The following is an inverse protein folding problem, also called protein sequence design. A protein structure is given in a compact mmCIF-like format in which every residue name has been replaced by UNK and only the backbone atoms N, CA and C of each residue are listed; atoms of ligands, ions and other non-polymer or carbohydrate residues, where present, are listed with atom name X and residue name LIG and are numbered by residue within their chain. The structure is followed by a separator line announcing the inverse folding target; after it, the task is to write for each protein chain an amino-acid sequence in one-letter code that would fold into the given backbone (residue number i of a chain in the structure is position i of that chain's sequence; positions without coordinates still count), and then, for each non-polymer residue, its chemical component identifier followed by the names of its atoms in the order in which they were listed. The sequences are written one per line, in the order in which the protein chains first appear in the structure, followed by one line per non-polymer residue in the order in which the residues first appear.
data_IF_423387657463
#
_entry.id   IF_423387657463
#
_cell.length_a   1.000
_cell.length_b   1.000
_cell.length_c   1.000
_cell.angle_alpha   90.00
_cell.angle_beta   90.00
_cell.angle_gamma   90.00
#
_symmetry.space_group_name_H-M   'P 1'
#
loop_
_entity.id
_entity.type
_entity.pdbx_description
1 polymer ?
#
# COMPACT_ATOMS: atom_id res chain seq x y z
N UNK A 1 13.01 17.99 -33.73
CA UNK A 1 12.60 17.60 -31.78
C UNK A 1 13.20 17.39 -31.31
N UNK A 2 13.55 17.71 -30.56
CA UNK A 2 14.76 17.56 -29.57
C UNK A 2 14.01 16.35 -28.88
N UNK A 3 14.43 15.04 -28.55
CA UNK A 3 14.22 14.13 -27.66
C UNK A 3 14.73 14.12 -26.29
N UNK A 4 13.94 14.81 -25.22
CA UNK A 4 14.46 14.96 -23.81
C UNK A 4 15.35 13.47 -23.38
N UNK A 5 16.23 13.64 -23.53
CA UNK A 5 16.88 12.37 -22.92
C UNK A 5 16.62 12.46 -21.59
N UNK A 6 15.92 11.70 -20.87
CA UNK A 6 15.59 11.37 -19.52
C UNK A 6 16.96 11.53 -18.92
N UNK A 7 17.55 12.52 -18.61
CA UNK A 7 18.49 12.52 -17.51
C UNK A 7 18.30 10.96 -16.83
N UNK A 8 19.28 9.90 -16.65
CA UNK A 8 18.87 8.55 -15.60
C UNK A 8 18.84 9.30 -14.07
N UNK A 9 17.39 9.00 -13.84
CA UNK A 9 16.67 9.30 -12.04
C UNK A 9 17.42 8.12 -11.19
N UNK A 10 17.41 8.62 -9.97
CA UNK A 10 17.72 8.17 -8.79
C UNK A 10 16.82 7.76 -8.23
N UNK A 11 16.87 7.16 -7.06
CA UNK A 11 15.67 6.95 -5.65
C UNK A 11 16.30 8.86 -4.87
N UNK A 12 17.76 9.39 -5.02
CA UNK A 12 17.32 10.59 -4.35
C UNK A 12 16.65 11.73 -5.22
N UNK A 13 16.70 11.59 -6.51
CA UNK A 13 15.78 12.29 -7.49
C UNK A 13 14.12 12.44 -6.78
N UNK A 14 13.90 11.16 -6.13
CA UNK A 14 12.68 10.83 -5.84
C UNK A 14 11.73 11.27 -4.98
N UNK A 15 10.78 12.22 -4.28
CA UNK A 15 10.34 12.53 -3.17
C UNK A 15 8.94 11.94 -3.54
N UNK A 16 8.41 12.12 -2.24
CA UNK A 16 6.65 11.86 -1.91
C UNK A 16 6.16 13.06 -1.60
N UNK A 17 4.99 13.19 -2.01
CA UNK A 17 4.11 14.17 -1.24
C UNK A 17 2.76 13.74 -0.60
N UNK A 18 2.69 12.83 0.94
CA UNK A 18 1.32 12.33 1.10
C UNK A 18 0.50 13.46 1.87
N UNK A 19 -0.40 13.12 1.74
CA UNK A 19 -2.16 13.64 1.86
C UNK A 19 -2.98 12.90 2.64
N UNK A 20 -3.66 12.59 3.31
CA UNK A 20 -4.26 11.80 4.04
C UNK A 20 -5.42 12.53 4.74
N UNK A 21 -6.95 11.72 4.35
CA UNK A 21 -7.99 11.95 5.35
C UNK A 21 -8.83 10.98 6.01
N UNK A 22 -8.67 11.33 7.19
CA UNK A 22 -9.81 10.03 7.90
C UNK A 22 -10.57 10.12 7.39
N UNK A 23 -11.62 8.88 7.23
CA UNK A 23 -12.73 8.66 7.16
C UNK A 23 -13.86 8.74 8.35
N UNK A 24 -14.42 10.14 8.95
CA UNK A 24 -14.94 10.20 10.08
C UNK A 24 -16.28 9.91 10.06
N UNK A 25 -16.80 8.98 8.47
CA UNK A 25 -18.33 8.79 8.65
C UNK A 25 -18.33 6.94 9.28
N UNK A 26 -17.19 6.50 8.81
CA UNK A 26 -17.38 4.98 9.41
C UNK A 26 -17.30 5.09 11.08
N UNK A 27 -18.27 4.41 11.33
CA UNK A 27 -18.29 4.27 12.94
C UNK A 27 -16.96 4.47 13.74
N UNK A 28 -16.00 3.80 12.92
CA UNK A 28 -14.56 3.22 14.07
C UNK A 28 -13.75 4.20 13.70
N UNK A 29 -13.59 5.03 12.65
CA UNK A 29 -12.72 5.77 12.29
C UNK A 29 -11.36 5.26 11.54
N UNK A 30 -11.42 3.96 11.47
CA UNK A 30 -10.51 2.63 11.01
C UNK A 30 -9.95 3.05 9.22
N UNK A 31 -10.51 3.82 9.02
CA UNK A 31 -10.15 3.94 7.46
C UNK A 31 -8.90 5.21 7.48
N UNK A 32 -8.33 5.48 6.43
CA UNK A 32 -8.13 6.35 6.47
C UNK A 32 -7.59 7.10 4.63
N UNK A 33 -8.15 7.38 4.03
CA UNK A 33 -7.64 7.66 2.69
C UNK A 33 -6.30 8.00 2.05
N UNK A 34 -5.65 7.88 1.68
CA UNK A 34 -4.39 8.23 1.30
C UNK A 34 -3.83 8.87 -0.39
N UNK A 35 -3.73 9.67 -0.74
CA UNK A 35 -2.90 10.07 -1.67
C UNK A 35 -1.75 10.93 -1.64
N UNK A 36 -1.08 10.70 -3.05
CA UNK A 36 0.89 10.65 -2.58
C UNK A 36 0.94 11.42 -4.21
N UNK A 37 1.43 12.38 -4.31
CA UNK A 37 2.08 12.69 -5.35
C UNK A 37 4.10 12.25 -5.28
N UNK A 38 3.85 11.18 -6.58
CA UNK A 38 5.40 11.09 -6.82
C UNK A 38 6.17 12.77 -7.64
N UNK A 39 7.07 13.24 -7.28
CA UNK A 39 8.01 13.95 -7.27
C UNK A 39 9.24 13.49 -8.01
N UNK A 40 9.92 13.97 -9.09
CA UNK A 40 11.10 13.70 -9.66
C UNK A 40 11.72 14.90 -9.97
N UNK A 41 13.14 15.61 -8.88
CA UNK A 41 13.40 16.65 -9.09
C UNK A 41 12.47 18.19 -8.79
N UNK A 42 11.47 18.00 -8.01
CA UNK A 42 10.18 18.72 -7.84
C UNK A 42 9.03 18.64 -8.29
N UNK A 43 8.99 18.46 -9.64
CA UNK A 43 7.90 18.00 -10.22
C UNK A 43 7.06 16.66 -10.48
N UNK A 44 5.70 17.18 -10.87
CA UNK A 44 4.73 15.53 -10.26
C UNK A 44 4.92 14.84 -11.72
N UNK A 45 5.04 13.80 -11.34
CA UNK A 45 5.32 12.96 -12.31
C UNK A 45 4.49 11.44 -11.99
N UNK A 46 4.03 11.43 -10.93
CA UNK A 46 2.52 10.30 -10.80
C UNK A 46 1.94 10.81 -9.51
N UNK A 47 0.90 9.78 -9.68
CA UNK A 47 0.25 9.48 -8.02
C UNK A 47 0.24 8.01 -7.22
N UNK A 48 0.52 7.98 -6.09
CA UNK A 48 -0.31 6.53 -5.22
C UNK A 48 -1.38 6.78 -4.62
N UNK A 49 -2.52 6.07 -5.32
CA UNK A 49 -3.99 6.24 -3.96
C UNK A 49 -3.62 4.98 -3.21
N UNK A 50 -4.57 4.90 -2.13
CA UNK A 50 -5.03 3.82 -1.12
C UNK A 50 -5.84 4.00 -0.06
N UNK A 51 -5.58 3.37 0.96
CA UNK A 51 -6.51 3.27 1.96
C UNK A 51 -5.94 2.48 3.18
N UNK A 52 -5.24 3.33 4.13
CA UNK A 52 -5.06 2.84 5.33
C UNK A 52 -5.86 1.85 6.22
N UNK A 53 -5.54 1.00 6.95
CA UNK A 53 -6.85 0.45 7.25
C UNK A 53 -6.02 -0.45 8.80
N UNK A 54 -6.68 0.59 9.79
CA UNK A 54 -6.18 0.47 11.73
C UNK A 54 -7.67 -0.23 11.79
N UNK A 55 -6.79 -2.03 11.45
CA UNK A 55 -7.61 -3.16 11.86
C UNK A 55 -7.63 -3.02 13.91
N UNK A 56 -7.03 -2.56 14.44
CA UNK A 56 -7.19 -2.61 16.00
C UNK A 56 -9.00 -1.65 16.25
N UNK A 57 -8.60 -0.86 15.70
CA UNK A 57 -9.97 0.55 15.86
C UNK A 57 -11.43 -0.66 15.56
N UNK A 58 -11.39 -1.71 14.45
CA UNK A 58 -12.26 -2.80 14.09
C UNK A 58 -12.79 -3.59 15.13
N UNK A 59 -13.98 -3.58 15.80
CA UNK A 59 -14.26 -4.39 16.48
C UNK A 59 -14.40 -6.29 16.11
N UNK A 60 -14.35 -7.08 16.77
CA UNK A 60 -14.11 -8.37 16.82
C UNK A 60 -15.17 -9.04 15.79
N UNK A 61 -15.44 -9.37 14.87
CA UNK A 61 -16.41 -9.83 13.85
C UNK A 61 -17.14 -8.91 13.03
N UNK A 62 -16.36 -7.73 12.74
CA UNK A 62 -16.62 -6.47 12.02
C UNK A 62 -16.27 -5.89 10.94
N UNK A 63 -15.12 -7.02 10.68
CA UNK A 63 -14.37 -6.37 9.73
C UNK A 63 -14.77 -6.12 8.48
N UNK A 64 -15.29 -7.34 7.69
CA UNK A 64 -15.82 -7.64 6.86
C UNK A 64 -16.98 -6.37 6.44
N UNK A 65 -17.69 -6.06 7.31
CA UNK A 65 -19.03 -5.32 7.02
C UNK A 65 -18.42 -3.78 7.07
N UNK A 66 -17.05 -3.29 8.04
CA UNK A 66 -16.59 -1.98 7.89
C UNK A 66 -15.98 -1.98 6.49
N UNK A 67 -15.34 -3.35 5.98
CA UNK A 67 -15.07 -3.26 4.68
C UNK A 67 -16.15 -3.00 3.34
N UNK A 68 -17.13 -3.43 3.74
CA UNK A 68 -18.11 -3.44 2.67
C UNK A 68 -18.61 -2.00 2.76
N UNK A 69 -18.78 -1.68 3.88
CA UNK A 69 -19.08 -0.51 3.29
C UNK A 69 -18.81 1.06 2.82
N UNK A 70 -17.12 1.03 3.13
CA UNK A 70 -15.93 1.58 2.73
C UNK A 70 -15.76 1.31 0.85
N UNK A 71 -15.84 0.54 0.60
CA UNK A 71 -16.20 0.27 -0.79
C UNK A 71 -15.91 -1.19 -1.65
N UNK A 72 -16.10 -1.26 -2.88
CA UNK A 72 -16.85 -2.83 -3.00
C UNK A 72 -15.51 -3.34 -3.19
N UNK A 73 -14.49 -2.47 -3.40
CA UNK A 73 -12.90 -3.11 -3.72
C UNK A 73 -12.43 -3.42 -3.03
N UNK A 74 -12.22 -2.93 -1.44
CA UNK A 74 -12.30 -3.19 -0.23
C UNK A 74 -13.02 -4.27 0.19
N UNK A 75 -14.18 -4.45 0.15
CA UNK A 75 -14.78 -5.80 0.74
C UNK A 75 -14.18 -7.15 -0.09
N UNK A 76 -13.65 -6.86 -1.68
CA UNK A 76 -13.84 -8.31 -2.54
C UNK A 76 -12.06 -8.32 -1.46
N UNK A 77 -11.31 -7.50 -1.64
CA UNK A 77 -9.77 -7.60 -1.14
C UNK A 77 -10.08 -8.39 0.12
N UNK A 78 -10.89 -7.89 0.88
CA UNK A 78 -11.31 -8.57 2.35
C UNK A 78 -11.76 -9.72 3.20
N UNK A 79 -12.62 -10.47 1.83
CA UNK A 79 -13.08 -11.16 1.59
C UNK A 79 -12.36 -12.65 1.02
N UNK A 80 -11.06 -12.04 -0.45
CA UNK A 80 -9.76 -12.97 -0.56
C UNK A 80 -8.56 -13.01 0.50
N UNK A 81 -8.28 -12.31 0.95
CA UNK A 81 -7.02 -12.12 1.64
C UNK A 81 -7.01 -11.98 3.09
N UNK A 82 -8.02 -11.79 3.60
CA UNK A 82 -8.51 -11.43 4.88
C UNK A 82 -9.42 -12.88 6.31
N UNK A 83 -9.29 -12.50 7.17
CA UNK A 83 -10.17 -13.82 8.12
C UNK A 83 -11.24 -12.44 8.79
N UNK A 84 -12.42 -12.62 8.73
CA UNK A 84 -13.53 -11.90 9.21
C UNK A 84 -13.27 -11.78 10.55
N UNK A 85 -12.60 -12.23 11.23
CA UNK A 85 -12.36 -11.83 12.70
C UNK A 85 -12.37 -10.25 13.26
N UNK A 86 -10.90 -10.51 12.67
CA UNK A 86 -9.88 -9.34 12.89
C UNK A 86 -9.08 -8.69 11.19
N UNK A 87 -9.42 -9.29 10.37
CA UNK A 87 -8.50 -9.24 9.10
C UNK A 87 -6.79 -9.56 9.35
N UNK A 88 -6.71 -10.87 9.53
CA UNK A 88 -5.72 -11.35 9.79
C UNK A 88 -5.84 -12.15 8.22
N UNK A 89 -3.95 -12.13 7.51
CA UNK A 89 -3.82 -13.02 6.21
C UNK A 89 -4.54 -14.44 6.62
N UNK A 90 -4.56 -14.68 5.18
CA UNK A 90 -5.25 -16.19 5.27
C UNK A 90 -4.07 -16.58 4.34
N UNK A 91 -3.06 -15.87 3.68
CA UNK A 91 -2.48 -16.71 2.78
C UNK A 91 -0.91 -16.59 3.69
N UNK A 92 -0.44 -18.02 4.19
CA UNK A 92 0.82 -18.13 5.41
C UNK A 92 2.22 -17.52 4.83
N UNK A 93 1.97 -16.98 3.33
CA UNK A 93 3.49 -16.61 3.42
C UNK A 93 3.70 -15.30 4.03
N UNK A 94 2.70 -14.42 3.97
CA UNK A 94 2.44 -13.13 4.46
C UNK A 94 1.69 -12.99 6.02
N UNK A 95 1.60 -14.24 6.21
CA UNK A 95 1.29 -14.22 7.99
C UNK A 95 2.37 -14.79 8.86
N UNK A 96 3.00 -15.84 7.97
CA UNK A 96 4.63 -16.05 8.53
C UNK A 96 5.86 -14.56 8.15
N UNK A 97 5.21 -13.92 7.58
CA UNK A 97 5.81 -12.31 7.34
C UNK A 97 6.17 -11.24 8.24
N UNK A 98 5.19 -11.96 9.19
CA UNK A 98 5.07 -10.95 10.26
C UNK A 98 3.55 -9.78 10.38
N UNK A 99 2.46 -10.29 9.30
CA UNK A 99 1.47 -9.61 9.29
C UNK A 99 0.80 -10.20 10.76
N UNK A 100 0.23 -9.00 11.16
CA UNK A 100 -0.19 -9.42 12.98
C UNK A 100 -1.19 -8.35 13.07
N UNK A 101 -2.54 -9.10 13.18
CA UNK A 101 -3.87 -7.88 13.42
C UNK A 101 -3.96 -6.50 14.46
N UNK A 102 -2.97 -6.74 14.89
CA UNK A 102 -2.67 -5.38 15.82
C UNK A 102 -1.70 -4.64 14.72
N UNK A 103 -1.29 -4.49 14.11
CA UNK A 103 -0.66 -3.45 12.82
C UNK A 103 -1.61 -3.06 11.75
N UNK A 104 -1.56 -2.21 11.48
CA UNK A 104 -2.18 -1.53 10.39
C UNK A 104 -1.84 -1.81 8.74
N UNK A 105 -3.05 -2.36 8.38
CA UNK A 105 -2.38 -2.96 6.49
C UNK A 105 -2.33 -1.25 5.93
N UNK A 106 -1.75 -1.32 4.60
CA UNK A 106 -2.15 -0.14 3.54
C UNK A 106 -2.59 -0.99 2.13
N UNK A 107 -3.44 -0.76 2.11
CA UNK A 107 -4.22 -0.97 0.37
C UNK A 107 -3.95 0.03 -0.67
N UNK A 108 -3.04 -0.35 -2.00
CA UNK A 108 -2.93 0.84 -3.09
C UNK A 108 -3.92 0.10 -3.93
N UNK A 109 -4.98 1.03 -3.98
CA UNK A 109 -5.84 0.98 -5.12
C UNK A 109 -4.87 1.65 -6.46
N UNK A 110 -4.48 2.31 -6.62
CA UNK A 110 -3.84 2.66 -7.62
C UNK A 110 -2.24 3.32 -7.77
N UNK A 111 -1.21 3.18 -8.99
CA UNK A 111 0.11 3.96 -8.64
C UNK A 111 -0.02 3.87 -10.63
N UNK A 112 0.30 5.43 -10.38
CA UNK A 112 0.55 5.83 -11.63
C UNK A 112 1.99 6.66 -11.80
N UNK A 113 2.17 5.95 -12.99
CA UNK A 113 3.55 6.99 -12.93
C UNK A 113 3.62 7.81 -14.71
N UNK A 114 3.74 8.55 -14.86
CA UNK A 114 3.95 8.97 -16.61
C UNK A 114 4.89 8.37 -17.20
N UNK A 115 4.39 7.94 -18.45
CA UNK A 115 5.02 7.41 -19.55
C UNK A 115 7.01 7.80 -19.79
N UNK A 116 6.86 8.55 -19.78
CA UNK A 116 8.38 9.25 -19.85
C UNK A 116 9.09 8.51 -18.55
N UNK A 117 8.52 8.32 -17.29
CA UNK A 117 9.50 7.85 -16.38
C UNK A 117 9.59 6.34 -16.05
N UNK A 118 8.62 5.42 -17.05
CA UNK A 118 8.02 4.39 -17.22
C UNK A 118 8.89 3.18 -17.90
N UNK A 119 9.53 3.79 -19.48
CA UNK A 119 11.04 3.04 -20.14
C UNK A 119 11.23 2.58 -20.03
N UNK A 120 11.37 1.26 -20.55
CA UNK A 120 12.48 0.29 -20.09
C UNK A 120 13.92 0.49 -19.84
N UNK A 121 14.57 0.00 -18.75
CA UNK A 121 15.99 0.77 -19.09
C UNK A 121 16.05 1.46 -17.76
N UNK A 122 15.34 2.99 -17.37
CA UNK A 122 15.22 4.24 -16.74
C UNK A 122 14.55 3.75 -15.51
N UNK A 123 15.33 3.69 -14.69
CA UNK A 123 15.07 3.56 -12.83
C UNK A 123 13.38 3.72 -12.24
N UNK A 124 13.61 2.42 -11.70
CA UNK A 124 12.08 2.42 -11.23
C UNK A 124 11.17 3.19 -9.95
N UNK A 125 11.35 5.09 -11.17
CA UNK A 125 10.03 5.52 -9.99
C UNK A 125 9.20 4.99 -9.22
N UNK A 126 8.30 4.01 -9.75
CA UNK A 126 7.42 3.67 -9.06
C UNK A 126 7.35 2.70 -7.55
N UNK A 127 8.93 2.20 -7.72
CA UNK A 127 9.37 1.61 -6.34
C UNK A 127 10.44 2.63 -6.00
N UNK A 128 10.70 3.97 -6.17
CA UNK A 128 11.26 4.67 -5.10
C UNK A 128 10.26 5.19 -4.57
N UNK A 129 9.19 5.34 -5.17
CA UNK A 129 8.19 6.77 -4.70
C UNK A 129 7.34 5.46 -3.14
N UNK A 130 7.20 4.33 -4.38
CA UNK A 130 6.59 2.77 -3.04
C UNK A 130 7.25 2.93 -1.69
N UNK A 131 8.68 2.86 -2.01
CA UNK A 131 9.89 2.46 -0.84
C UNK A 131 9.63 3.79 -0.07
N UNK A 132 9.57 4.78 -0.06
CA UNK A 132 9.49 5.92 0.29
C UNK A 132 7.92 6.23 1.27
N UNK A 133 7.12 5.73 0.51
CA UNK A 133 6.06 5.58 1.25
C UNK A 133 5.47 4.66 2.31
N UNK A 134 6.36 3.42 2.48
CA UNK A 134 6.50 2.47 3.26
C UNK A 134 7.50 3.20 4.36
N UNK A 135 8.33 3.85 3.83
CA UNK A 135 9.29 4.19 4.97
C UNK A 135 8.15 5.91 5.63
N UNK A 136 7.52 6.37 5.16
CA UNK A 136 7.06 7.48 5.47
C UNK A 136 6.19 7.58 7.13
N UNK A 137 6.88 8.21 8.10
CA UNK A 137 6.03 8.44 9.10
C UNK A 137 4.58 8.28 9.98
N UNK A 138 3.85 8.64 8.61
CA UNK A 138 2.39 8.25 8.74
C UNK A 138 2.42 6.93 8.24
N UNK A 139 2.82 6.02 7.81
CA UNK A 139 2.47 4.79 6.91
C UNK A 139 2.94 3.93 8.16
N UNK A 140 3.88 4.51 8.67
CA UNK A 140 4.45 3.52 9.85
C UNK A 140 3.81 3.65 11.03
N UNK A 141 2.95 2.78 11.35
CA UNK A 141 2.35 2.98 12.38
C UNK A 141 3.75 2.57 13.74
N UNK A 142 3.46 3.29 14.91
CA UNK A 142 3.72 2.70 16.32
C UNK A 142 2.92 1.80 16.65
N UNK A 143 3.03 0.51 16.78
CA UNK A 143 2.50 -1.17 17.53
C UNK A 143 2.41 -0.38 19.09
N UNK A 144 0.97 -0.33 19.73
CA UNK A 144 0.57 -0.48 20.98
C UNK A 144 1.63 -2.15 21.49
N UNK A 145 2.23 -1.34 23.15
CA UNK A 145 2.35 -2.61 23.77
C UNK A 145 3.51 -3.55 23.69
N UNK A 146 2.87 -4.50 22.67
CA UNK A 146 4.12 -5.53 22.67
C UNK A 146 5.38 -5.68 21.36
N UNK A 147 5.29 -4.79 20.78
CA UNK A 147 6.11 -4.41 19.92
C UNK A 147 6.75 -3.30 19.92
N UNK A 148 7.00 -2.50 21.11
CA UNK A 148 6.50 -0.92 21.54
C UNK A 148 8.30 -0.31 21.25
N UNK A 149 9.47 -0.91 20.26
CA UNK A 149 10.32 -0.36 19.50
C UNK A 149 10.15 -0.98 18.05
N UNK A 150 9.44 -1.47 17.61
CA UNK A 150 9.44 -2.20 15.82
C UNK A 150 8.16 -1.16 14.98
N UNK A 151 8.64 -0.49 14.07
CA UNK A 151 7.95 0.20 12.83
C UNK A 151 7.66 -0.48 12.04
N UNK A 152 6.34 -0.90 12.34
CA UNK A 152 5.71 -1.84 11.14
C UNK A 152 4.03 -1.47 10.60
N UNK A 153 4.21 -1.54 9.37
CA UNK A 153 3.20 -1.71 8.56
C UNK A 153 3.08 -3.14 7.99
N UNK A 154 2.11 -4.24 8.44
CA UNK A 154 2.05 -5.45 8.64
C UNK A 154 2.47 -5.48 7.07
N UNK A 155 2.03 -5.38 6.03
CA UNK A 155 1.34 -5.50 4.87
C UNK A 155 0.61 -4.21 3.95
N UNK A 156 1.47 -4.08 2.77
CA UNK A 156 0.92 -3.43 1.64
C UNK A 156 0.30 -4.05 0.54
N UNK A 157 -0.25 -3.89 0.14
CA UNK A 157 -1.74 -5.10 -0.92
C UNK A 157 -1.50 -3.86 -2.34
N UNK A 158 -1.14 -4.31 -3.21
CA UNK A 158 -1.26 -3.87 -4.38
C UNK A 158 -2.31 -4.54 -5.25
N UNK A 159 -3.29 -3.91 -5.88
CA UNK A 159 -4.06 -5.00 -6.62
C UNK A 159 -3.68 -3.59 -8.23
N UNK A 160 -2.96 -4.67 -9.07
CA UNK A 160 -3.04 -4.01 -10.82
C UNK A 160 -4.50 -3.94 -11.16
N UNK A 161 -4.89 -3.01 -11.45
CA UNK A 161 -5.90 -2.27 -12.32
C UNK A 161 -5.87 -3.23 -13.69
N UNK A 162 -6.20 -4.26 -13.76
CA UNK A 162 -6.15 -5.23 -14.84
C UNK A 162 -7.96 -5.92 -15.08
N UNK A 163 -8.73 -4.55 -16.02
CA UNK A 163 -10.04 -4.87 -16.29
C UNK A 163 -10.35 -6.52 -16.82
N UNK A 164 -9.91 -7.57 -17.03
CA UNK A 164 -9.93 -8.81 -17.09
C UNK A 164 -9.46 -9.88 -16.51
N UNK A 165 -10.16 -10.79 -15.92
CA UNK A 165 -10.02 -12.00 -15.40
C UNK A 165 -9.11 -12.69 -15.68
N UNK A 166 -8.16 -12.55 -16.97
CA UNK A 166 -6.83 -13.03 -17.12
C UNK A 166 -5.74 -12.03 -16.70
N UNK A 167 -6.04 -10.84 -16.28
CA UNK A 167 -5.07 -9.93 -15.77
C UNK A 167 -4.84 -10.32 -14.33
N UNK A 168 -5.68 -10.91 -13.66
CA UNK A 168 -5.77 -11.26 -12.27
C UNK A 168 -5.07 -12.48 -11.82
N UNK A 169 -4.51 -13.05 -12.71
CA UNK A 169 -3.82 -14.69 -12.67
C UNK A 169 -2.17 -13.62 -12.79
N UNK A 170 -1.72 -12.64 -12.67
CA UNK A 170 -0.71 -12.29 -12.54
C UNK A 170 -0.40 -11.05 -10.96
N UNK A 171 -1.70 -10.95 -10.40
CA UNK A 171 -1.57 -10.31 -9.00
C UNK A 171 -1.32 -11.34 -8.33
N UNK A 172 -1.33 -12.93 -8.62
CA UNK A 172 -1.11 -13.76 -7.75
C UNK A 172 0.57 -14.22 -7.64
N UNK A 173 1.49 -13.35 -8.78
CA UNK A 173 2.77 -13.66 -8.67
C UNK A 173 3.36 -12.04 -7.96
N UNK A 174 2.96 -11.12 -7.78
CA UNK A 174 3.26 -10.10 -7.14
C UNK A 174 2.33 -10.66 -5.86
N UNK A 175 1.58 -10.85 -5.11
CA UNK A 175 1.62 -11.56 -3.94
C UNK A 175 2.71 -12.02 -3.23
N UNK A 176 3.00 -13.17 -3.95
CA UNK A 176 4.40 -14.68 -3.41
C UNK A 176 4.82 -13.45 -3.50
N UNK A 177 5.71 -12.10 -4.43
CA UNK A 177 6.83 -11.68 -4.19
C UNK A 177 6.68 -10.35 -2.95
N UNK A 178 5.70 -10.52 -1.49
CA UNK A 178 5.53 -9.69 -0.58
C UNK A 178 6.31 -9.07 -0.68
N UNK A 179 6.75 -7.99 -0.77
CA UNK A 179 7.70 -7.32 -0.84
C UNK A 179 8.66 -7.43 0.56
N UNK A 180 9.88 -8.08 0.58
CA UNK A 180 10.56 -8.85 1.69
C UNK A 180 11.05 -7.32 2.41
N UNK A 181 10.31 -7.09 3.71
CA UNK A 181 10.74 -6.51 4.64
C UNK A 181 12.09 -7.25 4.97
N UNK A 182 12.90 -5.92 4.71
CA UNK A 182 14.58 -6.16 4.85
C UNK A 182 14.46 -6.88 6.69
N UNK A 183 15.42 -8.07 6.47
CA UNK A 183 15.67 -8.37 8.13
C UNK A 183 15.94 -7.08 8.63
N UNK A 184 15.31 -6.05 9.94
CA UNK A 184 15.74 -5.03 10.83
C UNK A 184 17.39 -6.43 11.19
N UNK A 185 18.27 -6.04 10.84
CA UNK A 185 19.70 -6.54 11.52
C UNK A 185 19.80 -5.73 13.46
#
# INVERSE_FOLDING_TARGET
MASLEVAKVTEQDVTIRLEHERDTECDYEALTAIEVDILVRGKIVGKISGTRIERLAIPDGCFYSVMDEHSSDLQYVAVNLFEPRRGRTKLHSLRDGGDHPELAILYISRLEVNEEYTVFGSSDVGAYALRKLLHHPYIRSKGLSQFANKWLTSSCIYILDGNTPADRSYANQFLRNGFRQDKVV
#
